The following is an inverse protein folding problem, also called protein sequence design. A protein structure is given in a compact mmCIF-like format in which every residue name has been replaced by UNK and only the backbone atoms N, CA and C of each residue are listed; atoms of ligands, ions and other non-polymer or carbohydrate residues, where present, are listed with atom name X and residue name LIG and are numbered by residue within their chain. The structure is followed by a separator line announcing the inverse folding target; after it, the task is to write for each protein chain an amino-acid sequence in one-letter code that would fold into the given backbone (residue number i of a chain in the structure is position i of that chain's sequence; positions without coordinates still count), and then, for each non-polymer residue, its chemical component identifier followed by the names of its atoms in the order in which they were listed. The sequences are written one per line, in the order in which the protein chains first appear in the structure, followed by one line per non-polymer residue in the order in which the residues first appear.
data_IF_978062838326
#
_entry.id   IF_978062838326
#
_cell.length_a   1.000
_cell.length_b   1.000
_cell.length_c   1.000
_cell.angle_alpha   90.00
_cell.angle_beta   90.00
_cell.angle_gamma   90.00
#
_symmetry.space_group_name_H-M   'P 1'
#
loop_
_entity.id
_entity.type
_entity.pdbx_description
1 polymer ?
#
# COMPACT_ATOMS: atom_id res chain seq x y z
N UNK A 1 31.75 12.98 14.48
CA UNK A 1 31.57 14.10 15.84
C UNK A 1 31.49 12.79 16.79
N UNK A 2 32.15 13.10 17.96
CA UNK A 2 32.49 12.31 19.48
C UNK A 2 31.53 12.83 20.44
N UNK A 3 30.61 12.58 20.75
CA UNK A 3 29.46 12.98 21.63
C UNK A 3 28.14 12.69 21.51
N UNK A 4 27.21 12.55 22.76
CA UNK A 4 25.77 12.56 22.62
C UNK A 4 25.36 13.90 21.96
N UNK A 5 24.66 13.58 21.22
CA UNK A 5 24.16 14.59 20.13
C UNK A 5 22.46 14.65 20.48
N UNK A 6 22.45 15.64 20.29
CA UNK A 6 20.58 16.19 20.18
C UNK A 6 19.97 17.49 19.37
N UNK A 7 18.97 17.43 18.20
CA UNK A 7 18.56 18.65 17.58
C UNK A 7 16.92 18.18 17.09
N UNK A 8 16.57 19.75 16.96
CA UNK A 8 15.27 19.07 16.56
C UNK A 8 14.85 18.62 15.16
N UNK A 9 15.81 19.07 14.21
CA UNK A 9 16.14 18.65 12.49
C UNK A 9 17.15 18.16 12.30
N UNK A 10 17.81 16.78 12.35
CA UNK A 10 18.88 16.54 11.38
C UNK A 10 18.39 16.19 9.83
N UNK A 11 19.89 16.77 9.19
CA UNK A 11 19.51 16.28 7.81
C UNK A 11 20.94 15.49 7.05
N UNK A 12 20.93 15.22 6.65
CA UNK A 12 21.90 13.89 6.23
C UNK A 12 21.53 13.60 4.52
N UNK A 13 22.41 14.43 3.35
CA UNK A 13 22.29 13.99 2.31
C UNK A 13 23.56 13.21 1.81
N UNK A 14 23.47 12.79 0.59
CA UNK A 14 24.39 11.79 -0.15
C UNK A 14 25.67 12.66 -0.05
N UNK A 15 25.31 14.47 -0.28
CA UNK A 15 26.11 15.36 -0.47
C UNK A 15 26.78 16.41 0.78
N UNK A 16 25.96 15.66 2.16
CA UNK A 16 26.06 16.46 2.96
C UNK A 16 26.20 14.90 4.09
N UNK A 17 27.43 14.15 4.83
CA UNK A 17 26.84 12.99 5.30
C UNK A 17 27.62 13.78 6.84
N UNK A 18 26.99 12.90 7.83
CA UNK A 18 28.05 12.86 9.03
C UNK A 18 27.89 11.77 9.75
N UNK A 19 29.11 11.50 10.37
CA UNK A 19 29.58 10.65 10.91
C UNK A 19 29.79 10.87 12.44
N UNK A 20 28.41 10.36 13.41
CA UNK A 20 28.15 10.49 14.55
C UNK A 20 28.41 9.33 15.62
N UNK A 21 28.87 9.36 16.64
CA UNK A 21 29.30 8.58 17.85
C UNK A 21 29.00 9.06 18.80
N UNK A 22 27.75 8.26 19.21
CA UNK A 22 27.45 8.81 20.71
C UNK A 22 25.91 8.17 20.63
N UNK A 23 24.73 8.84 21.94
CA UNK A 23 23.57 8.94 21.78
C UNK A 23 22.65 9.34 20.73
N UNK A 24 22.11 9.29 20.07
CA UNK A 24 21.44 10.44 19.23
C UNK A 24 19.56 10.46 19.85
N UNK A 25 19.45 11.99 19.67
CA UNK A 25 18.15 12.18 20.04
C UNK A 25 17.70 13.55 19.06
N UNK A 26 17.29 12.68 17.75
CA UNK A 26 16.59 14.06 17.31
C UNK A 26 15.12 13.91 17.14
N UNK A 27 14.54 15.10 17.09
CA UNK A 27 12.97 15.38 17.26
C UNK A 27 12.27 15.30 15.76
N UNK A 28 13.24 15.57 14.74
CA UNK A 28 12.44 15.39 13.03
C UNK A 28 14.73 14.51 12.35
N UNK A 29 14.42 13.93 11.63
CA UNK A 29 15.45 13.08 11.19
C UNK A 29 15.23 12.89 9.85
N UNK A 30 16.23 13.60 9.17
CA UNK A 30 16.41 13.28 7.01
C UNK A 30 17.33 13.01 6.52
N UNK A 31 17.59 11.09 6.24
CA UNK A 31 18.88 11.29 5.66
C UNK A 31 18.71 10.87 4.22
N UNK A 32 19.45 11.04 3.74
CA UNK A 32 19.69 11.22 2.08
C UNK A 32 20.19 9.36 1.48
N UNK A 33 21.10 9.15 2.56
CA UNK A 33 21.27 7.52 1.68
C UNK A 33 22.33 7.18 3.81
N UNK A 34 22.71 6.72 4.11
CA UNK A 34 23.06 5.99 5.40
C UNK A 34 22.02 4.88 6.33
N UNK A 35 22.65 3.88 6.77
CA UNK A 35 22.48 2.36 6.91
C UNK A 35 22.21 2.46 8.76
N UNK A 36 21.09 3.32 8.91
CA UNK A 36 20.81 3.50 10.18
C UNK A 36 19.55 3.63 10.80
N UNK A 37 19.82 2.86 11.91
CA UNK A 37 18.46 2.61 12.46
C UNK A 37 16.88 3.30 12.65
N UNK A 38 17.18 4.63 11.78
CA UNK A 38 15.57 5.31 11.60
C UNK A 38 15.09 4.87 10.42
N UNK A 39 14.40 4.34 9.59
CA UNK A 39 13.43 4.08 8.73
C UNK A 39 13.38 5.58 7.82
N UNK A 40 12.60 4.96 6.58
CA UNK A 40 12.50 6.19 5.17
C UNK A 40 12.14 7.37 6.28
N UNK A 41 13.06 8.58 5.78
CA UNK A 41 12.34 9.79 5.04
C UNK A 41 12.75 10.13 3.48
N UNK A 42 12.01 9.96 2.61
CA UNK A 42 12.33 10.66 1.51
C UNK A 42 12.40 11.71 1.14
N UNK A 43 13.27 12.36 1.29
CA UNK A 43 13.87 14.66 1.40
C UNK A 43 13.18 14.48 0.03
N UNK A 44 11.69 15.27 -0.08
CA UNK A 44 11.22 16.08 -1.09
C UNK A 44 11.02 17.49 -0.75
N UNK A 45 10.33 17.98 -1.66
CA UNK A 45 10.45 19.44 -1.90
C UNK A 45 9.44 20.27 -0.76
N UNK A 46 8.36 19.19 -1.11
CA UNK A 46 6.85 19.26 -0.54
C UNK A 46 7.11 18.89 0.65
N UNK A 47 7.75 18.13 1.61
CA UNK A 47 8.18 17.97 2.46
C UNK A 47 9.44 18.55 3.63
N UNK A 48 10.11 19.23 2.25
CA UNK A 48 11.59 19.77 2.92
C UNK A 48 10.72 21.74 3.23
N UNK A 49 9.38 21.81 2.49
CA UNK A 49 9.07 23.34 2.46
C UNK A 49 8.47 23.85 3.50
N UNK A 50 8.12 22.38 4.56
CA UNK A 50 7.14 22.30 5.67
C UNK A 50 8.25 22.36 7.10
N UNK A 51 9.29 21.59 6.64
CA UNK A 51 10.30 21.95 7.70
C UNK A 51 11.12 23.19 7.79
N UNK A 52 11.29 23.82 6.49
CA UNK A 52 12.26 25.02 6.09
C UNK A 52 11.77 25.66 5.39
N UNK A 53 12.17 26.76 5.48
CA UNK A 53 11.64 28.74 4.93
C UNK A 53 11.74 28.20 3.44
N UNK A 54 10.68 28.60 2.48
CA UNK A 54 10.72 28.17 1.10
C UNK A 54 12.20 28.95 0.47
N UNK A 55 11.90 30.20 1.00
CA UNK A 55 13.44 30.69 0.42
C UNK A 55 14.98 30.05 0.71
N UNK A 56 14.77 29.53 1.19
CA UNK A 56 16.46 28.43 1.46
C UNK A 56 16.36 27.00 0.47
N UNK A 57 14.94 26.65 -0.02
CA UNK A 57 14.85 25.52 -0.66
C UNK A 57 15.58 25.96 -2.18
N UNK A 58 16.03 25.12 -3.16
CA UNK A 58 16.34 25.02 -4.56
C UNK A 58 15.17 25.23 -5.42
N UNK A 59 14.44 26.69 -6.21
CA UNK A 59 12.89 26.03 -7.10
C UNK A 59 13.79 25.82 -8.32
N UNK A 60 15.07 25.13 -8.63
CA UNK A 60 15.90 24.97 -9.74
C UNK A 60 15.22 23.46 -9.60
N UNK A 61 14.51 22.27 -10.68
CA UNK A 61 14.28 21.20 -10.35
C UNK A 61 14.92 20.65 -11.18
N UNK A 62 16.31 21.17 -12.09
CA UNK A 62 17.76 20.66 -12.74
C UNK A 62 18.63 19.82 -11.48
N UNK A 63 18.26 20.52 -10.31
CA UNK A 63 19.33 20.40 -9.03
C UNK A 63 19.26 19.42 -8.15
N UNK A 64 19.90 18.47 -7.90
CA UNK A 64 20.05 17.41 -7.19
C UNK A 64 19.41 18.06 -5.80
N UNK A 65 19.92 19.32 -5.59
CA UNK A 65 19.95 20.16 -3.96
C UNK A 65 18.79 20.64 -3.80
N UNK A 66 18.15 20.45 -3.07
CA UNK A 66 16.65 20.76 -2.37
C UNK A 66 17.16 22.13 -1.67
N UNK A 67 18.38 22.02 -1.36
CA UNK A 67 18.65 23.17 -0.54
C UNK A 67 19.73 24.57 -1.06
N UNK A 68 18.78 25.73 -0.88
CA UNK A 68 20.43 26.99 -1.39
C UNK A 68 21.43 27.29 -0.69
N UNK A 69 22.11 26.97 -0.59
CA UNK A 69 23.44 26.85 0.60
C UNK A 69 23.34 28.83 0.67
N UNK A 70 23.39 29.29 -0.24
CA UNK A 70 23.30 30.70 -0.63
C UNK A 70 22.35 31.40 0.19
N UNK A 71 20.79 30.93 0.37
CA UNK A 71 19.88 31.40 1.12
C UNK A 71 20.00 31.26 2.95
N UNK A 72 20.32 29.81 2.79
CA UNK A 72 20.39 28.84 3.91
C UNK A 72 21.53 30.30 4.49
N UNK A 73 22.78 30.69 4.14
CA UNK A 73 23.60 30.97 4.54
C UNK A 73 23.38 32.84 5.28
N UNK A 74 22.40 33.45 3.98
CA UNK A 74 21.93 34.76 4.44
C UNK A 74 20.78 34.68 5.46
N UNK A 75 19.74 34.11 5.37
CA UNK A 75 19.08 33.88 6.30
C UNK A 75 20.03 33.26 8.57
N UNK A 76 20.84 33.08 8.13
CA UNK A 76 21.93 32.80 9.41
C UNK A 76 22.78 34.07 9.28
N UNK A 77 23.20 34.86 8.65
CA UNK A 77 23.25 36.21 8.64
C UNK A 77 22.49 37.38 9.24
N UNK A 78 21.24 37.01 8.72
CA UNK A 78 20.10 38.30 9.13
C UNK A 78 19.37 37.89 10.04
N UNK A 79 19.97 36.78 11.18
CA UNK A 79 19.19 36.24 12.75
C UNK A 79 18.57 35.53 12.73
N UNK A 80 17.97 35.24 11.35
CA UNK A 80 16.51 34.45 10.75
C UNK A 80 16.65 33.00 10.95
N UNK A 81 15.81 32.38 11.35
CA UNK A 81 15.49 30.41 11.58
C UNK A 81 15.23 30.40 9.99
N UNK A 82 15.87 29.07 10.03
CA UNK A 82 16.13 28.45 8.69
C UNK A 82 15.03 27.52 8.60
N UNK A 83 14.94 26.88 9.85
CA UNK A 83 13.58 25.86 10.42
C UNK A 83 12.71 26.95 10.61
N UNK A 84 11.08 26.25 10.11
CA UNK A 84 9.64 26.41 10.25
C UNK A 84 9.59 25.33 11.14
N UNK A 85 10.19 26.09 12.88
CA UNK A 85 9.64 25.03 13.81
C UNK A 85 8.38 25.40 13.92
N UNK A 86 7.69 24.78 13.18
CA UNK A 86 5.98 23.99 12.98
C UNK A 86 5.92 23.43 12.27
N UNK A 87 6.93 22.50 12.45
CA UNK A 87 6.49 21.37 11.08
C UNK A 87 5.50 20.41 11.77
N UNK A 88 4.56 19.74 10.88
CA UNK A 88 3.21 19.15 11.54
C UNK A 88 4.19 17.93 12.23
N UNK A 89 3.55 17.29 13.14
CA UNK A 89 3.76 16.36 13.61
C UNK A 89 3.25 15.53 12.77
N UNK A 90 3.92 14.58 11.70
CA UNK A 90 2.99 13.57 10.99
C UNK A 90 1.83 12.52 11.61
N UNK A 91 0.92 13.46 11.85
CA UNK A 91 -0.16 12.81 12.70
C UNK A 91 -0.68 11.64 11.71
N UNK A 92 -0.27 10.61 12.35
CA UNK A 92 -0.65 9.24 11.28
C UNK A 92 -2.19 10.10 10.41
N UNK A 93 -2.38 10.05 9.45
CA UNK A 93 -3.61 10.16 8.16
C UNK A 93 -4.69 9.94 9.26
N UNK A 94 -5.24 10.69 9.89
CA UNK A 94 -6.53 10.36 10.89
C UNK A 94 -8.02 9.86 9.76
N UNK A 95 -7.64 7.88 10.23
CA UNK A 95 -8.78 7.87 9.12
C UNK A 95 -10.24 7.86 9.75
N UNK A 96 -10.55 9.12 9.01
CA UNK A 96 -12.33 8.56 9.30
C UNK A 96 -13.05 7.44 9.72
N UNK A 97 -13.15 6.90 10.78
CA UNK A 97 -14.13 5.86 11.67
C UNK A 97 -15.01 5.41 10.40
N UNK A 98 -14.95 4.67 10.11
CA UNK A 98 -16.55 4.48 8.85
C UNK A 98 -17.71 3.51 9.94
N UNK A 99 -17.16 2.92 11.04
CA UNK A 99 -18.56 2.29 12.16
C UNK A 99 -18.12 3.20 13.58
N UNK A 100 -18.53 3.74 13.99
CA UNK A 100 -19.11 4.07 15.36
C UNK A 100 -19.31 3.33 15.89
N UNK A 101 -20.07 2.45 15.91
CA UNK A 101 -20.53 1.03 16.25
C UNK A 101 -19.77 -0.14 15.52
N UNK A 102 -18.84 -0.64 16.76
CA UNK A 102 -17.56 -1.89 16.38
C UNK A 102 -18.67 -3.01 17.11
N UNK A 103 -19.56 -3.36 17.06
CA UNK A 103 -20.45 -4.50 17.51
C UNK A 103 -20.57 -5.73 16.45
N UNK A 104 -20.64 -6.87 16.45
CA UNK A 104 -20.94 -8.00 15.15
C UNK A 104 -22.80 -7.52 15.13
N UNK A 105 -22.86 -7.02 13.95
CA UNK A 105 -24.13 -6.67 13.54
C UNK A 105 -24.79 -7.02 12.21
N UNK A 106 -25.67 -7.22 11.72
CA UNK A 106 -26.32 -6.96 10.36
C UNK A 106 -25.53 -6.28 9.33
N UNK A 107 -26.02 -5.09 10.27
CA UNK A 107 -25.51 -3.50 8.94
C UNK A 107 -23.66 -3.35 8.96
N UNK A 108 -23.27 -4.09 10.12
CA UNK A 108 -21.95 -3.76 9.69
C UNK A 108 -20.87 -4.90 9.31
N UNK A 109 -21.23 -6.41 9.43
CA UNK A 109 -21.64 -7.54 8.33
C UNK A 109 -22.04 -6.93 6.57
N UNK A 110 -22.36 -6.19 6.44
CA UNK A 110 -22.90 -5.88 5.25
C UNK A 110 -21.54 -4.79 4.52
N UNK A 111 -21.52 -3.69 5.60
CA UNK A 111 -20.59 -2.92 5.05
C UNK A 111 -19.12 -3.29 5.01
N UNK A 112 -19.06 -4.35 5.97
CA UNK A 112 -17.32 -5.20 5.85
C UNK A 112 -17.19 -6.01 4.29
N UNK A 113 -18.54 -6.89 4.44
CA UNK A 113 -18.31 -7.84 2.90
C UNK A 113 -19.06 -7.27 1.79
N UNK A 114 -18.85 -5.88 1.75
CA UNK A 114 -19.26 -4.83 0.49
C UNK A 114 -18.57 -5.39 -0.97
N UNK A 115 -19.49 -5.98 -1.51
CA UNK A 115 -18.94 -6.36 -2.83
C UNK A 115 -18.14 -5.95 -3.73
N UNK A 116 -18.18 -3.89 -3.97
CA UNK A 116 -17.56 -3.08 -4.29
C UNK A 116 -16.16 -2.88 -3.51
N UNK A 117 -15.77 -3.63 -2.74
CA UNK A 117 -14.57 -3.67 -1.89
C UNK A 117 -13.58 -4.59 -2.36
N UNK A 118 -14.19 -5.94 -3.10
CA UNK A 118 -13.82 -7.27 -3.34
C UNK A 118 -13.29 -7.05 -4.79
N UNK A 119 -12.33 -7.20 -5.27
CA UNK A 119 -11.73 -7.44 -6.94
C UNK A 119 -12.19 -8.84 -7.00
N UNK A 120 -12.31 -8.81 -8.57
CA UNK A 120 -12.50 -9.81 -9.34
C UNK A 120 -11.57 -10.10 -10.35
N UNK A 121 -10.07 -9.52 -9.91
CA UNK A 121 -8.82 -10.17 -10.76
C UNK A 121 -8.00 -10.78 -10.17
N UNK A 122 -8.44 -10.73 -8.37
CA UNK A 122 -7.95 -11.31 -7.34
C UNK A 122 -7.97 -13.24 -7.14
N UNK A 123 -8.99 -13.41 -7.45
CA UNK A 123 -9.05 -15.62 -7.51
C UNK A 123 -10.07 -15.60 -9.10
N UNK A 124 -9.23 -16.57 -9.13
CA UNK A 124 -9.71 -18.06 -10.10
C UNK A 124 -10.19 -18.53 -8.98
N UNK A 125 -11.09 -18.38 -8.28
CA UNK A 125 -11.69 -18.85 -7.00
C UNK A 125 -13.08 -18.30 -7.29
N UNK A 126 -13.69 -19.37 -6.91
CA UNK A 126 -15.30 -18.85 -7.48
C UNK A 126 -16.56 -18.48 -6.72
N UNK A 127 -16.25 -16.99 -5.65
CA UNK A 127 -16.90 -16.24 -5.03
C UNK A 127 -15.87 -15.06 -4.66
N UNK A 128 -16.37 -13.53 -4.95
CA UNK A 128 -15.80 -12.50 -4.76
C UNK A 128 -15.41 -12.76 -2.82
N UNK A 129 -13.92 -12.22 -2.52
CA UNK A 129 -13.81 -11.97 -0.95
C UNK A 129 -12.17 -10.95 -0.73
N UNK A 130 -12.22 -10.77 0.19
CA UNK A 130 -10.84 -9.77 0.62
C UNK A 130 -10.49 -11.01 2.03
N UNK A 131 -8.98 -10.71 2.33
CA UNK A 131 -8.43 -11.81 3.04
C UNK A 131 -7.90 -11.16 3.21
N UNK A 132 -6.97 -10.79 4.60
CA UNK A 132 -5.48 -10.70 4.98
C UNK A 132 -5.21 -10.90 6.63
N UNK A 133 -3.53 -10.84 7.25
CA UNK A 133 -3.05 -11.15 8.34
C UNK A 133 -3.56 -9.95 8.94
N UNK A 134 -3.77 -10.29 10.63
CA UNK A 134 -3.22 -9.04 11.45
C UNK A 134 -2.34 -9.73 12.97
N UNK A 135 -1.35 -9.71 12.71
CA UNK A 135 -0.67 -10.84 13.54
C UNK A 135 -0.71 -12.06 13.03
N UNK A 136 -1.19 -13.34 14.20
CA UNK A 136 -1.20 -14.27 14.01
C UNK A 136 -2.81 -14.66 13.70
N UNK A 137 -3.99 -13.61 13.46
CA UNK A 137 -5.20 -13.66 13.08
C UNK A 137 -5.45 -13.50 11.50
N UNK A 138 -6.27 -14.66 10.87
CA UNK A 138 -6.64 -14.21 9.61
C UNK A 138 -8.11 -13.87 9.27
N UNK A 139 -8.56 -12.70 9.04
CA UNK A 139 -9.72 -11.66 8.75
C UNK A 139 -9.99 -12.33 7.20
N UNK A 140 -11.45 -12.42 6.69
CA UNK A 140 -11.84 -12.74 5.13
C UNK A 140 -13.14 -12.53 5.81
N UNK A 141 -13.35 -11.47 4.36
CA UNK A 141 -14.98 -11.46 4.24
C UNK A 141 -15.33 -12.00 2.60
N UNK A 142 -16.92 -12.81 3.30
CA UNK A 142 -16.87 -13.44 1.60
C UNK A 142 -18.42 -13.31 1.34
N UNK A 143 -18.57 -12.50 -0.05
CA UNK A 143 -19.67 -12.38 -0.69
C UNK A 143 -20.40 -13.51 -1.44
N UNK A 144 -21.43 -13.71 -1.65
CA UNK A 144 -21.62 -15.15 -2.17
C UNK A 144 -23.67 -14.80 -2.54
N UNK A 145 -24.17 -15.22 -3.50
CA UNK A 145 -25.25 -15.52 -4.44
C UNK A 145 -25.52 -15.27 -5.72
N UNK A 146 -26.47 -15.02 -6.74
CA UNK A 146 -26.41 -14.98 -7.94
C UNK A 146 -25.89 -13.85 -8.10
N UNK A 147 -25.24 -13.77 -9.89
CA UNK A 147 -25.22 -12.18 -10.12
C UNK A 147 -26.15 -11.23 -10.04
N UNK A 148 -27.41 -11.48 -10.43
CA UNK A 148 -28.85 -10.79 -10.52
C UNK A 148 -29.53 -10.17 -8.79
N UNK A 149 -28.75 -10.67 -8.16
CA UNK A 149 -29.17 -10.22 -6.81
C UNK A 149 -27.64 -10.34 -6.03
N UNK A 150 -26.37 -9.79 -6.84
CA UNK A 150 -25.03 -9.37 -6.02
C UNK A 150 -25.21 -9.54 -4.17
N UNK A 151 -25.89 -10.81 -4.14
CA UNK A 151 -25.37 -11.71 -2.82
C UNK A 151 -26.24 -11.57 -1.85
N UNK A 152 -27.03 -12.64 -1.79
CA UNK A 152 -28.10 -12.74 -0.80
C UNK A 152 -27.12 -13.49 0.36
N UNK A 153 -25.87 -14.33 0.49
CA UNK A 153 -24.97 -14.14 1.34
C UNK A 153 -24.33 -13.31 2.14
N UNK A 154 -23.48 -13.01 3.24
CA UNK A 154 -21.67 -12.49 3.43
C UNK A 154 -21.72 -13.65 4.50
N UNK A 155 -20.50 -13.91 4.48
CA UNK A 155 -19.93 -14.34 5.62
C UNK A 155 -18.55 -13.84 5.75
N UNK A 156 -18.43 -13.78 7.45
CA UNK A 156 -16.90 -13.22 7.74
C UNK A 156 -16.24 -14.54 8.46
N UNK A 157 -15.10 -14.65 8.32
CA UNK A 157 -14.46 -15.84 8.86
C UNK A 157 -13.11 -15.13 9.24
N UNK A 158 -13.31 -15.64 10.62
CA UNK A 158 -11.97 -15.23 11.51
C UNK A 158 -11.15 -16.58 12.24
N UNK A 159 -10.07 -16.50 12.14
CA UNK A 159 -9.21 -17.74 12.40
C UNK A 159 -7.62 -17.34 13.67
N UNK A 160 -7.54 -17.59 14.44
CA UNK A 160 -6.28 -17.64 15.50
C UNK A 160 -5.85 -19.17 15.15
N UNK A 161 -4.66 -19.26 16.41
CA UNK A 161 -3.79 -20.67 16.16
C UNK A 161 -4.46 -21.42 16.97
N UNK A 162 -5.62 -20.94 17.86
CA UNK A 162 -6.60 -21.77 18.65
C UNK A 162 -8.13 -22.07 18.65
N UNK A 163 -8.62 -21.26 17.55
CA UNK A 163 -9.93 -20.97 17.40
C UNK A 163 -10.18 -20.31 15.40
N UNK A 164 -11.75 -20.39 15.55
CA UNK A 164 -12.08 -20.49 14.32
C UNK A 164 -13.48 -19.52 14.44
N UNK A 165 -14.19 -18.75 13.75
CA UNK A 165 -15.27 -18.19 13.58
C UNK A 165 -15.91 -17.85 12.42
N UNK A 166 -17.19 -18.40 12.18
CA UNK A 166 -17.78 -18.09 10.98
C UNK A 166 -19.11 -16.85 11.48
N UNK A 167 -19.44 -15.80 10.81
CA UNK A 167 -20.67 -15.01 10.84
C UNK A 167 -21.10 -15.16 9.52
N UNK A 168 -22.41 -15.60 9.73
CA UNK A 168 -23.24 -15.81 8.37
C UNK A 168 -24.49 -14.89 8.19
N UNK A 169 -24.89 -14.08 7.61
CA UNK A 169 -25.86 -13.16 7.41
C UNK A 169 -26.49 -13.88 6.01
N UNK A 170 -27.80 -14.41 5.64
CA UNK A 170 -28.44 -14.51 4.51
C UNK A 170 -29.47 -13.76 4.54
N UNK A 171 -29.95 -13.29 3.23
CA UNK A 171 -31.40 -12.44 3.10
C UNK A 171 -32.38 -13.83 2.21
N UNK A 172 -33.35 -13.88 3.67
CA UNK A 172 -34.41 -14.19 3.27
C UNK A 172 -35.84 -13.72 2.41
N UNK A 173 -36.02 -14.27 1.07
CA UNK A 173 -37.02 -13.24 0.37
C UNK A 173 -38.60 -13.49 1.17
N UNK A 174 -38.96 -12.27 2.38
CA UNK A 174 -40.37 -12.61 2.65
C UNK A 174 -41.35 -13.29 1.25
N UNK A 175 -42.03 -14.25 1.46
CA UNK A 175 -43.07 -15.18 0.41
C UNK A 175 -43.91 -13.75 0.03
N UNK A 176 -43.83 -13.63 -1.26
CA UNK A 176 -44.95 -12.69 -1.72
C UNK A 176 -46.96 -13.08 -1.37
N UNK A 177 -47.25 -12.24 -1.17
CA UNK A 177 -48.73 -12.41 -1.50
C UNK A 177 -49.24 -12.09 -2.94
N UNK A 178 -50.24 -13.08 -2.84
CA UNK A 178 -50.68 -12.89 -4.88
C UNK A 178 -50.82 -11.55 -5.27
N UNK A 179 -51.55 -10.53 -4.19
CA UNK A 179 -51.27 -9.28 -4.60
C UNK A 179 -49.91 -8.53 -5.07
N UNK A 180 -49.12 -8.51 -4.50
CA UNK A 180 -47.95 -8.08 -4.21
C UNK A 180 -47.03 -8.85 -5.78
N UNK A 181 -47.54 -9.76 -6.30
CA UNK A 181 -47.05 -10.42 -7.53
C UNK A 181 -48.13 -9.97 -8.44
N UNK A 182 -49.39 -9.72 -8.12
CA UNK A 182 -49.94 -9.10 -9.39
C UNK A 182 -49.84 -7.25 -9.78
N UNK A 183 -49.15 -6.96 -9.06
CA UNK A 183 -49.10 -5.38 -8.69
C UNK A 183 -47.16 -5.06 -9.07
N UNK A 184 -46.77 -6.22 -8.99
CA UNK A 184 -45.60 -6.15 -9.12
C UNK A 184 -44.55 -5.05 -8.32
N UNK A 185 -44.66 -5.73 -6.84
CA UNK A 185 -43.90 -4.71 -5.88
C UNK A 185 -43.11 -5.49 -5.35
N UNK A 186 -41.75 -4.73 -5.05
CA UNK A 186 -40.52 -5.44 -4.79
C UNK A 186 -40.94 -6.59 -3.58
N UNK A 187 -40.10 -7.45 -3.89
CA UNK A 187 -39.57 -8.25 -2.58
C UNK A 187 -39.55 -7.67 -1.31
N UNK A 188 -39.68 -7.55 -0.33
CA UNK A 188 -39.33 -7.30 1.01
C UNK A 188 -38.57 -9.19 1.58
N UNK A 189 -37.14 -8.44 1.82
CA UNK A 189 -36.43 -9.47 2.30
C UNK A 189 -36.00 -9.54 3.71
N UNK A 190 -35.49 -9.85 4.58
CA UNK A 190 -35.20 -10.16 5.87
C UNK A 190 -33.72 -10.91 5.96
N UNK A 191 -32.82 -10.21 6.70
CA UNK A 191 -31.49 -10.77 7.17
C UNK A 191 -31.71 -11.71 8.01
N UNK A 192 -31.25 -12.62 8.34
CA UNK A 192 -30.66 -13.79 9.27
C UNK A 192 -29.55 -13.98 9.65
N UNK A 193 -28.95 -13.83 11.02
CA UNK A 193 -27.27 -13.67 11.25
C UNK A 193 -27.21 -15.31 12.25
N UNK A 194 -26.38 -15.57 11.44
CA UNK A 194 -26.14 -16.98 12.42
C UNK A 194 -24.17 -17.57 12.73
N UNK A 195 -24.13 -17.73 13.94
CA UNK A 195 -22.94 -17.96 14.25
C UNK A 195 -22.15 -19.35 14.35
N UNK A 196 -21.38 -19.53 14.07
CA UNK A 196 -20.09 -21.02 14.09
C UNK A 196 -19.15 -20.72 14.71
N UNK A 197 -18.76 -21.53 15.81
CA UNK A 197 -17.47 -21.22 16.26
C UNK A 197 -17.06 -22.63 16.31
N UNK A 198 -15.24 -22.94 15.94
CA UNK A 198 -14.22 -23.87 16.38
C UNK A 198 -13.59 -23.76 17.03
N UNK A 199 -12.62 -25.08 17.19
CA UNK A 199 -11.24 -25.14 18.16
C UNK A 199 -10.27 -26.41 17.53
N UNK A 200 -9.49 -25.51 17.80
CA UNK A 200 -8.22 -26.45 17.44
C UNK A 200 -7.20 -26.39 18.85
N UNK A 201 -6.70 -28.06 18.57
CA UNK A 201 -5.86 -28.43 19.76
C UNK A 201 -4.91 -29.75 19.37
N UNK A 202 -3.89 -29.75 19.18
CA UNK A 202 -2.34 -30.00 19.00
C UNK A 202 -2.71 -31.36 18.08
N UNK A 203 -3.32 -30.98 16.54
CA UNK A 203 -3.91 -31.82 15.73
C UNK A 203 -4.85 -32.14 15.35
N UNK A 204 -5.82 -32.21 16.06
CA UNK A 204 -7.07 -32.63 16.12
C UNK A 204 -7.88 -31.43 16.41
N UNK A 205 -9.16 -31.26 14.88
CA UNK A 205 -9.67 -30.22 14.55
C UNK A 205 -11.07 -30.51 14.73
N UNK A 206 -11.67 -29.87 16.04
CA UNK A 206 -13.07 -29.92 16.36
C UNK A 206 -13.71 -29.47 15.85
N UNK A 207 -15.47 -29.92 16.25
CA UNK A 207 -16.10 -29.64 15.20
C UNK A 207 -16.50 -28.46 15.23
N UNK A 208 -17.52 -28.12 14.07
CA UNK A 208 -18.13 -26.55 14.16
C UNK A 208 -19.43 -26.50 14.72
N UNK A 209 -19.12 -25.90 15.92
CA UNK A 209 -20.68 -25.67 16.99
C UNK A 209 -21.31 -24.38 16.56
N UNK A 210 -22.56 -24.63 16.10
CA UNK A 210 -23.76 -23.44 16.66
C UNK A 210 -24.25 -22.63 17.86
N UNK A 211 -23.66 -21.16 17.87
CA UNK A 211 -24.17 -20.75 19.11
C UNK A 211 -25.04 -19.61 18.95
N UNK A 212 -26.31 -19.24 19.66
CA UNK A 212 -26.69 -17.83 20.31
C UNK A 212 -26.02 -16.89 20.70
N UNK A 213 -25.73 -15.74 20.33
CA UNK A 213 -24.99 -14.90 21.21
C UNK A 213 -26.39 -14.33 22.35
N UNK A 214 -25.63 -14.12 23.53
CA UNK A 214 -26.54 -13.69 24.77
C UNK A 214 -26.95 -12.45 24.57
N UNK A 215 -28.09 -12.12 25.10
CA UNK A 215 -28.61 -10.26 24.97
C UNK A 215 -27.72 -9.86 26.22
N UNK A 216 -26.78 -9.16 26.15
CA UNK A 216 -25.72 -8.77 27.03
C UNK A 216 -25.70 -6.75 26.74
N UNK A 217 -25.82 -6.34 27.76
CA UNK A 217 -25.21 -4.82 27.30
C UNK A 217 -24.20 -4.36 26.38
N UNK A 218 -23.28 -5.01 26.84
CA UNK A 218 -21.95 -5.19 26.06
C UNK A 218 -21.73 -6.50 25.13
N UNK A 219 -21.44 -5.56 24.23
CA UNK A 219 -21.73 -6.79 22.76
C UNK A 219 -20.79 -7.61 22.65
N UNK A 220 -19.46 -7.59 22.88
CA UNK A 220 -18.12 -8.53 23.32
C UNK A 220 -18.84 -9.40 24.24
N UNK A 221 -19.72 -9.44 25.18
CA UNK A 221 -19.94 -10.47 25.91
C UNK A 221 -21.13 -11.50 25.48
N UNK A 222 -21.77 -10.80 24.35
CA UNK A 222 -22.65 -11.58 23.90
C UNK A 222 -22.49 -13.03 23.52
N UNK A 223 -20.86 -13.10 23.40
CA UNK A 223 -20.35 -14.63 22.95
C UNK A 223 -19.55 -15.13 23.71
N UNK A 224 -19.17 -16.49 23.30
CA UNK A 224 -18.75 -17.26 24.52
C UNK A 224 -17.39 -16.55 25.02
N UNK A 225 -16.95 -16.63 25.93
CA UNK A 225 -15.44 -16.43 26.35
C UNK A 225 -14.35 -16.48 25.75
N UNK A 226 -14.09 -17.86 25.34
CA UNK A 226 -13.43 -18.30 24.90
C UNK A 226 -12.97 -17.67 22.82
N UNK A 227 -14.10 -17.10 22.45
CA UNK A 227 -13.74 -15.75 21.15
C UNK A 227 -13.75 -14.38 21.90
N UNK A 228 -13.36 -14.37 22.55
CA UNK A 228 -13.33 -12.49 23.10
C UNK A 228 -11.77 -12.07 22.22
N UNK A 229 -10.92 -13.25 22.23
CA UNK A 229 -9.31 -12.17 21.59
C UNK A 229 -9.48 -11.83 20.44
N UNK A 230 -10.29 -13.23 19.56
CA UNK A 230 -10.51 -13.47 17.89
C UNK A 230 -11.59 -12.24 17.72
N UNK A 231 -12.98 -11.84 18.49
CA UNK A 231 -13.77 -10.92 18.13
C UNK A 231 -12.92 -9.54 18.33
N UNK A 232 -11.64 -9.36 19.55
CA UNK A 232 -11.25 -8.02 19.49
C UNK A 232 -9.57 -7.86 18.71
N UNK A 233 -9.46 -8.48 18.28
CA UNK A 233 -8.16 -8.84 17.18
C UNK A 233 -8.84 -8.72 15.79
N UNK A 234 -9.58 -9.93 15.33
CA UNK A 234 -10.04 -10.29 13.88
C UNK A 234 -11.40 -9.41 13.53
N UNK A 235 -12.00 -8.95 14.17
CA UNK A 235 -13.25 -8.32 14.07
C UNK A 235 -12.72 -7.30 14.04
N UNK A 236 -12.04 -6.33 14.77
CA UNK A 236 -11.91 -5.20 15.01
C UNK A 236 -11.15 -4.90 13.98
N UNK A 237 -10.30 -5.69 12.92
CA UNK A 237 -9.23 -5.10 12.06
C UNK A 237 -9.96 -5.03 11.22
N UNK A 238 -11.09 -6.37 10.65
CA UNK A 238 -11.94 -5.85 9.83
C UNK A 238 -12.93 -4.78 9.78
N UNK A 239 -12.99 -4.28 10.52
CA UNK A 239 -13.44 -2.70 10.84
C UNK A 239 -12.71 -1.65 10.43
N UNK A 240 -11.47 -1.79 11.41
CA UNK A 240 -10.41 -0.83 10.59
C UNK A 240 -9.72 -1.12 9.23
N UNK A 241 -9.82 -2.01 8.52
CA UNK A 241 -9.16 -2.63 7.73
C UNK A 241 -10.21 -1.82 6.27
N UNK A 242 -11.41 -1.98 6.61
CA UNK A 242 -12.44 -1.17 5.70
C UNK A 242 -12.20 0.12 5.72
N UNK A 243 -12.00 0.28 6.96
CA UNK A 243 -11.63 2.38 6.49
C UNK A 243 -10.72 2.34 6.66
N UNK A 244 -9.14 1.71 6.25
CA UNK A 244 -8.18 1.85 5.55
C UNK A 244 -7.88 1.55 4.14
N UNK A 245 -8.49 0.68 3.81
CA UNK A 245 -9.29 0.08 2.49
C UNK A 245 -9.66 1.82 1.75
N UNK A 246 -10.85 1.86 2.25
CA UNK A 246 -11.78 3.09 1.80
C UNK A 246 -10.36 4.11 1.40
N UNK A 247 -9.90 4.80 2.27
CA UNK A 247 -8.69 5.64 2.28
C UNK A 247 -7.50 5.53 1.24
N UNK A 248 -7.37 4.24 1.60
CA UNK A 248 -5.98 3.89 0.90
C UNK A 248 -6.16 3.86 -0.88
N UNK A 249 -7.59 3.63 -1.31
CA UNK A 249 -8.24 3.92 -2.83
C UNK A 249 -8.03 4.99 -3.25
N UNK A 250 -7.83 6.19 -2.69
CA UNK A 250 -8.47 7.33 -3.14
C UNK A 250 -6.71 8.05 -2.98
N UNK A 251 -5.57 7.71 -2.53
CA UNK A 251 -4.50 8.20 -2.28
C UNK A 251 -3.34 7.91 -3.80
N UNK A 252 -3.89 7.09 -4.58
CA UNK A 252 -3.16 6.96 -5.42
C UNK A 252 -3.93 6.52 -6.72
N UNK A 253 -4.38 7.56 -8.24
CA UNK A 253 -5.38 6.88 -9.28
C UNK A 253 -4.93 5.75 -9.76
N UNK A 254 -5.58 4.76 -10.11
CA UNK A 254 -5.02 4.16 -11.42
C UNK A 254 -4.10 4.56 -12.53
N UNK A 255 -4.67 5.59 -13.14
CA UNK A 255 -4.93 6.42 -14.35
C UNK A 255 -2.89 6.74 -14.29
N UNK A 256 -2.38 6.90 -12.98
CA UNK A 256 -1.39 7.65 -13.08
C UNK A 256 -0.48 6.29 -12.46
N UNK A 257 -0.38 5.40 -12.45
CA UNK A 257 0.49 4.46 -12.60
C UNK A 257 0.43 3.78 -14.10
N UNK A 258 -1.11 3.40 -14.72
CA UNK A 258 -0.86 3.00 -16.01
C UNK A 258 -0.13 4.24 -16.98
N UNK A 259 -0.28 5.72 -16.61
CA UNK A 259 0.82 6.76 -17.25
C UNK A 259 1.96 6.64 -17.22
N UNK A 260 2.51 6.57 -15.89
CA UNK A 260 3.94 5.52 -15.43
C UNK A 260 4.50 4.62 -16.30
N UNK A 261 3.44 3.39 -16.69
CA UNK A 261 3.74 2.04 -17.18
C UNK A 261 3.53 2.23 -18.47
N UNK A 262 3.13 3.84 -19.30
CA UNK A 262 3.17 3.85 -20.74
C UNK A 262 4.03 5.06 -20.85
N UNK A 263 5.28 5.19 -20.31
CA UNK A 263 6.21 6.28 -20.32
C UNK A 263 6.92 5.45 -21.55
N UNK A 264 7.78 5.61 -22.83
CA UNK A 264 8.52 5.63 -23.64
C UNK A 264 10.02 4.98 -23.09
N UNK A 265 10.43 5.53 -22.00
CA UNK A 265 11.42 4.87 -20.82
C UNK A 265 11.51 3.81 -20.18
N UNK A 266 10.01 3.32 -20.20
CA UNK A 266 9.25 2.40 -19.47
C UNK A 266 8.67 0.82 -20.56
N UNK A 267 8.76 1.40 -22.00
CA UNK A 267 8.29 0.48 -22.56
C UNK A 267 9.38 -1.26 -22.81
N UNK A 268 10.50 -0.99 -23.12
CA UNK A 268 11.22 -2.17 -23.08
C UNK A 268 10.93 -2.92 -22.04
N UNK A 269 10.88 -2.44 -20.94
CA UNK A 269 10.66 -3.20 -19.45
C UNK A 269 9.16 -4.11 -19.22
N UNK A 270 8.89 -5.39 -20.40
CA UNK A 270 8.24 -5.45 -20.45
C UNK A 270 7.47 -7.28 -19.70
N UNK A 271 8.83 -7.69 -19.06
CA UNK A 271 9.04 -9.10 -18.55
C UNK A 271 9.53 -8.94 -16.99
N UNK A 272 8.27 -8.89 -16.20
CA UNK A 272 8.36 -8.60 -14.90
C UNK A 272 8.56 -10.01 -14.26
N UNK A 273 8.76 -10.76 -14.61
CA UNK A 273 9.05 -12.04 -13.80
C UNK A 273 10.65 -12.83 -14.81
N UNK A 274 11.31 -11.64 -15.13
CA UNK A 274 12.69 -12.24 -15.59
C UNK A 274 13.70 -10.93 -15.32
N UNK A 275 14.66 -11.44 -16.08
CA UNK A 275 15.83 -10.30 -15.98
C UNK A 275 15.77 -8.83 -16.12
N UNK A 276 14.43 -8.39 -17.17
CA UNK A 276 14.63 -7.23 -17.53
C UNK A 276 12.96 -6.69 -17.21
N UNK A 277 12.96 -6.68 -15.68
CA UNK A 277 11.76 -5.96 -15.38
C UNK A 277 11.51 -4.53 -15.01
N UNK A 278 12.41 -4.26 -14.85
CA UNK A 278 12.87 -2.74 -13.91
C UNK A 278 14.35 -2.27 -14.54
N UNK A 279 14.44 -1.22 -13.83
CA UNK A 279 15.62 -0.11 -13.85
C UNK A 279 15.81 1.10 -12.62
N UNK A 280 17.11 0.90 -12.19
CA UNK A 280 17.28 1.63 -11.12
C UNK A 280 16.92 3.60 -11.79
N UNK A 281 16.46 4.54 -11.13
CA UNK A 281 16.39 5.60 -10.90
C UNK A 281 16.45 6.51 -10.07
N UNK A 282 17.94 6.81 -9.60
CA UNK A 282 18.17 6.98 -9.04
C UNK A 282 18.61 5.81 -7.51
N UNK A 283 17.74 6.73 -6.71
CA UNK A 283 18.22 5.07 -5.42
C UNK A 283 17.11 4.38 -5.26
N UNK A 284 16.56 4.16 -6.18
CA UNK A 284 14.93 3.43 -5.99
C UNK A 284 15.12 2.45 -7.34
N UNK A 285 15.01 1.44 -7.30
CA UNK A 285 14.54 0.47 -8.44
C UNK A 285 13.35 0.35 -9.17
N UNK A 286 12.84 0.69 -10.29
CA UNK A 286 11.79 0.88 -10.52
C UNK A 286 11.68 -0.75 -11.38
N UNK A 287 9.91 -1.47 -11.05
CA UNK A 287 10.15 -2.81 -12.02
C UNK A 287 8.28 -2.52 -12.52
N UNK A 288 8.55 -2.86 -13.49
CA UNK A 288 6.86 -3.05 -14.27
C UNK A 288 6.52 -4.08 -14.56
N UNK A 289 4.95 -4.23 -14.59
CA UNK A 289 4.36 -5.27 -14.87
C UNK A 289 3.52 -4.80 -15.77
N UNK A 290 3.25 -4.63 -16.88
CA UNK A 290 2.79 -4.40 -18.27
C UNK A 290 1.12 -4.96 -18.39
N UNK A 291 -0.17 -3.90 -18.81
CA UNK A 291 -1.15 -4.18 -18.75
C UNK A 291 -1.30 -5.30 -19.90
N UNK A 292 -2.05 -6.41 -19.86
CA UNK A 292 -2.42 -7.50 -20.46
C UNK A 292 -1.18 -8.83 -20.01
N UNK A 293 -0.39 -8.33 -19.20
CA UNK A 293 0.83 -9.38 -18.95
C UNK A 293 0.12 -10.81 -18.18
N UNK A 294 0.64 -12.03 -18.34
CA UNK A 294 0.56 -13.18 -17.75
C UNK A 294 1.52 -14.00 -17.35
N UNK A 295 1.27 -14.51 -16.00
CA UNK A 295 2.39 -15.39 -15.50
C UNK A 295 1.73 -17.00 -15.32
N UNK A 296 2.27 -17.80 -15.98
CA UNK A 296 1.56 -19.33 -16.00
C UNK A 296 -0.20 -19.38 -16.31
N UNK A 297 0.12 -19.30 -17.48
CA UNK A 297 -1.10 -18.97 -18.17
C UNK A 297 -2.33 -17.58 -17.44
N UNK A 298 -2.13 -17.35 -16.21
CA UNK A 298 -3.33 -16.46 -15.35
C UNK A 298 -3.06 -14.74 -15.81
N UNK A 299 -3.79 -14.16 -15.89
CA UNK A 299 -3.78 -13.01 -16.26
C UNK A 299 -3.19 -12.30 -14.98
N UNK A 300 -2.64 -11.34 -15.10
CA UNK A 300 -2.19 -10.74 -13.67
C UNK A 300 -2.36 -8.71 -14.09
N UNK A 301 -2.67 -8.45 -12.64
CA UNK A 301 -2.37 -6.94 -12.95
C UNK A 301 -1.52 -6.21 -13.10
N UNK A 302 -1.65 -4.96 -14.11
CA UNK A 302 -0.88 -3.68 -14.32
C UNK A 302 -0.21 -3.33 -13.10
N UNK A 303 0.77 -3.25 -12.84
CA UNK A 303 1.73 -2.56 -11.59
C UNK A 303 2.60 -2.21 -11.88
N UNK A 304 2.90 -1.24 -10.96
CA UNK A 304 4.36 -0.61 -10.52
C UNK A 304 4.82 -1.15 -9.29
N UNK A 305 6.27 -1.71 -8.94
CA UNK A 305 6.53 -2.08 -8.25
C UNK A 305 8.00 -1.15 -7.69
N UNK A 306 8.26 -0.87 -6.54
CA UNK A 306 9.30 0.52 -6.31
C UNK A 306 9.86 0.01 -5.13
N UNK A 307 10.99 -0.28 -5.48
CA UNK A 307 12.17 -1.89 -4.59
C UNK A 307 13.25 -0.37 -3.87
N UNK A 308 13.48 -0.79 -2.83
CA UNK A 308 15.18 -0.17 -1.76
C UNK A 308 15.76 -1.16 -1.36
N UNK A 309 17.06 -0.85 -1.50
CA UNK A 309 18.22 -1.88 -1.25
C UNK A 309 18.81 -0.49 -0.08
N UNK A 310 18.53 -1.57 1.59
CA UNK A 310 19.23 -0.72 3.09
C UNK A 310 20.26 -2.02 3.33
N UNK A 311 20.77 -1.33 3.97
CA UNK A 311 21.45 -2.67 5.01
C UNK A 311 20.89 -2.63 6.34
N UNK A 312 20.49 -3.65 6.94
CA UNK A 312 19.75 -3.61 7.97
C UNK A 312 20.64 -3.66 9.18
N UNK A 313 20.07 -3.17 10.60
CA UNK A 313 20.70 -3.10 11.60
C UNK A 313 22.00 -3.94 12.18
N UNK A 314 21.80 -5.66 11.67
CA UNK A 314 21.84 -6.59 11.83
C UNK A 314 23.26 -7.32 10.67
N UNK A 315 23.61 -5.92 9.92
CA UNK A 315 24.34 -6.18 8.41
C UNK A 315 24.09 -6.92 7.73
N UNK A 316 22.53 -7.02 7.41
CA UNK A 316 22.10 -8.14 5.81
C UNK A 316 21.72 -6.63 5.08
N UNK A 317 22.15 -7.31 3.91
CA UNK A 317 21.21 -6.66 2.75
C UNK A 317 20.26 -6.87 2.58
N UNK A 318 18.88 -5.73 2.56
CA UNK A 318 17.67 -6.43 2.50
C UNK A 318 17.12 -4.92 1.00
N UNK A 319 16.06 -6.27 0.30
CA UNK A 319 15.52 -5.01 -0.57
C UNK A 319 14.11 -4.68 -0.37
N UNK A 320 13.93 -3.77 0.26
CA UNK A 320 12.73 -3.80 0.72
C UNK A 320 11.57 -3.08 -0.35
N UNK A 321 10.72 -3.76 -0.44
CA UNK A 321 9.57 -3.63 -1.78
C UNK A 321 8.54 -3.28 -1.61
N UNK A 322 7.45 -1.96 -2.62
CA UNK A 322 5.98 -1.87 -2.63
C UNK A 322 5.73 -1.92 -3.89
N UNK A 323 4.42 -2.01 -3.45
CA UNK A 323 3.57 -2.99 -5.18
C UNK A 323 1.93 -2.16 -5.02
N UNK A 324 2.11 -1.51 -5.97
CA UNK A 324 1.29 -0.85 -6.60
C UNK A 324 -0.08 -1.36 -7.90
N UNK A 325 -0.74 -2.27 -7.54
CA UNK A 325 -1.45 -2.97 -8.62
C UNK A 325 -2.52 -2.16 -8.45
N UNK A 326 -2.66 -2.47 -10.13
CA UNK A 326 -4.44 -1.74 -10.54
C UNK A 326 -5.35 -2.80 -11.08
N UNK A 327 -6.38 -3.45 -9.78
CA UNK A 327 -7.69 -4.08 -9.69
C UNK A 327 -8.41 -3.56 -10.15
N UNK A 328 -9.64 -4.90 -11.21
CA UNK A 328 -10.73 -4.24 -10.95
C UNK A 328 -11.61 -4.87 -9.93
N UNK A 329 -12.43 -4.34 -9.27
CA UNK A 329 -13.33 -4.16 -8.51
C UNK A 329 -14.75 -4.93 -9.27
N UNK A 330 -15.90 -5.56 -7.92
CA UNK A 330 -16.81 -6.43 -8.60
C UNK A 330 -17.83 -4.82 -9.15
N UNK A 331 -17.57 -3.82 -9.13
CA UNK A 331 -18.72 -2.64 -9.32
C UNK A 331 -18.05 -2.28 -10.53
N UNK A 332 -17.30 -2.86 -10.79
CA UNK A 332 -16.22 -2.73 -12.30
C UNK A 332 -15.45 -1.32 -12.53
N UNK A 333 -15.14 -0.58 -11.37
CA UNK A 333 -14.63 0.39 -10.55
C UNK A 333 -13.12 -0.24 -10.55
N UNK A 334 -11.70 0.38 -11.01
CA UNK A 334 -10.83 0.21 -10.68
C UNK A 334 -10.23 1.29 -9.67
N UNK A 335 -9.08 0.03 -8.57
CA UNK A 335 -8.21 0.89 -7.94
C UNK A 335 -7.00 0.09 -7.96
N UNK A 336 -6.35 0.98 -7.05
CA UNK A 336 -4.81 0.68 -6.67
C UNK A 336 -4.95 -0.12 -5.51
N UNK A 337 -4.40 -1.68 -5.38
CA UNK A 337 -4.16 -2.04 -3.99
C UNK A 337 -2.52 -1.74 -3.68
N UNK A 338 -2.47 -1.59 -2.55
CA UNK A 338 -0.82 -1.20 -2.23
C UNK A 338 -0.24 -2.71 -1.16
N UNK A 339 0.36 -2.95 -1.47
CA UNK A 339 1.04 -3.95 -0.45
C UNK A 339 2.55 -3.61 -0.66
N UNK A 340 3.06 -4.50 0.16
CA UNK A 340 4.60 -4.29 1.25
C UNK A 340 5.02 -5.75 1.29
N UNK A 341 6.44 -5.53 0.90
CA UNK A 341 7.29 -6.86 1.25
C UNK A 341 8.67 -6.21 2.13
N UNK A 342 9.08 -6.83 3.07
CA UNK A 342 10.37 -6.49 3.81
C UNK A 342 11.07 -6.43 2.88
N UNK A 343 11.59 -8.04 2.69
CA UNK A 343 12.56 -8.18 1.75
C UNK A 343 12.38 -9.32 0.79
N UNK A 344 12.59 -8.72 -0.46
CA UNK A 344 12.10 -9.35 -1.91
C UNK A 344 12.41 -10.90 -1.73
N UNK A 345 13.67 -11.17 -1.66
CA UNK A 345 14.39 -12.58 -1.36
C UNK A 345 14.05 -13.59 -0.18
N UNK A 346 12.91 -12.84 0.94
CA UNK A 346 12.06 -13.58 1.95
C UNK A 346 11.29 -14.43 1.02
N UNK A 347 10.47 -15.82 1.59
CA UNK A 347 9.24 -16.30 1.17
C UNK A 347 8.20 -15.72 1.83
N UNK A 348 8.37 -14.65 2.86
CA UNK A 348 7.43 -14.13 3.21
C UNK A 348 6.23 -13.60 2.21
N UNK A 349 5.13 -13.57 2.39
CA UNK A 349 3.54 -13.17 1.74
C UNK A 349 3.98 -11.85 2.06
N UNK A 350 3.09 -11.00 1.27
CA UNK A 350 3.05 -9.44 0.81
C UNK A 350 2.41 -9.18 2.34
N UNK A 351 2.45 -7.96 2.93
CA UNK A 351 1.55 -7.39 3.79
C UNK A 351 0.42 -6.57 2.98
N UNK A 352 -0.75 -5.95 3.21
CA UNK A 352 -1.96 -5.90 2.28
C UNK A 352 -2.13 -4.83 3.02
N UNK A 353 -0.89 -3.29 2.93
CA UNK A 353 -0.98 -2.29 3.12
C UNK A 353 -2.63 -1.64 2.71
N UNK A 354 -3.42 -1.74 1.99
CA UNK A 354 -4.35 -1.04 1.71
C UNK A 354 -5.45 -1.44 2.75
N UNK A 355 -5.42 -2.42 3.38
CA UNK A 355 -6.30 -2.79 4.81
C UNK A 355 -5.07 -2.73 5.72
N UNK A 356 -4.21 -2.30 6.22
CA UNK A 356 -3.30 -2.67 7.43
C UNK A 356 -3.09 -1.01 7.54
N UNK A 357 -3.63 -0.42 6.43
CA UNK A 357 -2.49 1.44 7.01
C UNK A 357 -1.69 1.70 7.75
N UNK A 358 -1.78 3.03 8.12
CA UNK A 358 -0.78 2.99 9.15
C UNK A 358 1.00 3.66 8.55
N UNK A 359 1.53 3.46 9.32
CA UNK A 359 2.92 4.16 8.79
C UNK A 359 3.41 3.88 7.42
N UNK A 360 3.66 2.35 7.27
CA UNK A 360 4.18 1.70 5.72
C UNK A 360 3.25 2.11 4.63
N UNK A 361 1.52 2.66 4.86
CA UNK A 361 0.98 3.25 4.06
C UNK A 361 1.52 4.44 3.65
N UNK A 362 1.79 5.18 4.15
CA UNK A 362 1.93 6.67 4.35
C UNK A 362 3.77 6.24 3.49
N UNK A 363 4.77 5.65 3.55
CA UNK A 363 5.92 5.60 3.75
C UNK A 363 5.92 4.84 1.65
N UNK A 364 4.94 3.76 1.52
CA UNK A 364 4.55 3.64 0.20
C UNK A 364 4.01 4.70 -0.81
N UNK A 365 3.00 5.66 -0.25
CA UNK A 365 2.99 6.94 -0.77
C UNK A 365 3.91 7.73 -1.15
N UNK A 366 4.62 7.39 -0.06
CA UNK A 366 6.01 8.42 -0.86
C UNK A 366 6.96 8.03 -1.65
N UNK A 367 7.29 6.57 -1.45
CA UNK A 367 7.75 6.06 -2.18
C UNK A 367 7.48 6.20 -3.72
N UNK A 368 5.84 6.42 -3.84
CA UNK A 368 5.30 6.14 -5.60
C UNK A 368 5.59 7.28 -6.02
N UNK A 369 5.47 8.33 -5.11
CA UNK A 369 5.49 10.07 -5.88
C UNK A 369 7.21 10.28 -5.73
N UNK A 370 8.13 10.24 -4.91
CA UNK A 370 9.73 9.75 -5.25
C UNK A 370 9.92 9.31 -7.17
N UNK A 371 9.12 7.44 -6.98
CA UNK A 371 9.18 7.07 -8.13
C UNK A 371 8.81 7.72 -9.48
N UNK A 372 7.35 7.92 -9.20
CA UNK A 372 6.59 9.29 -10.12
C UNK A 372 7.49 10.05 -10.58
N UNK A 373 8.08 11.20 -10.13
CA UNK A 373 8.98 12.36 -10.55
C UNK A 373 10.23 11.35 -10.92
N UNK A 374 10.99 10.61 -10.45
CA UNK A 374 12.58 10.23 -11.20
C UNK A 374 12.14 9.33 -12.43
N UNK A 375 10.63 8.64 -12.73
CA UNK A 375 10.61 8.14 -14.03
C UNK A 375 9.86 8.96 -15.21
N UNK A 376 9.69 10.51 -14.17
CA UNK A 376 9.13 11.06 -15.67
C UNK A 376 10.58 11.89 -15.60
N UNK A 377 11.64 12.25 -15.03
CA UNK A 377 12.71 12.64 -15.41
C UNK A 377 13.65 12.11 -16.00
N UNK A 378 13.60 10.39 -16.03
CA UNK A 378 14.29 9.58 -16.46
C UNK A 378 13.26 9.64 -18.18
N UNK A 379 11.97 9.66 -18.33
CA UNK A 379 11.75 9.69 -19.52
C UNK A 379 12.42 10.98 -20.45
N UNK A 380 12.28 12.30 -19.67
CA UNK A 380 12.50 13.19 -20.21
C UNK A 380 13.81 13.10 -20.32
N UNK A 381 15.33 12.89 -19.94
CA UNK A 381 16.58 12.65 -20.43
C UNK A 381 16.09 11.79 -21.53
N UNK A 382 15.84 10.79 -21.67
CA UNK A 382 15.69 9.87 -22.68
C UNK A 382 15.08 10.62 -23.90
N UNK A 383 14.02 11.43 -23.75
CA UNK A 383 13.74 11.81 -25.06
C UNK A 383 13.87 13.25 -25.54
N UNK A 384 14.44 14.42 -24.95
CA UNK A 384 14.79 15.54 -25.04
C UNK A 384 16.12 15.54 -25.66
N UNK A 385 17.15 14.82 -24.67
CA UNK A 385 18.43 14.17 -24.48
C UNK A 385 19.30 13.03 -24.52
N UNK A 386 18.17 12.28 -25.68
CA UNK A 386 18.95 10.86 -25.60
C UNK A 386 19.51 10.23 -24.37
N UNK A 387 19.56 10.04 -23.60
CA UNK A 387 19.89 9.85 -22.03
C UNK A 387 19.39 8.83 -21.69
N UNK A 388 19.57 7.25 -21.81
CA UNK A 388 19.03 6.06 -21.12
C UNK A 388 19.40 5.98 -19.48
N UNK A 389 18.23 6.25 -19.11
CA UNK A 389 18.73 5.68 -17.62
C UNK A 389 19.86 4.94 -16.92
N UNK A 390 19.82 3.67 -17.56
CA UNK A 390 21.30 2.97 -17.29
C UNK A 390 21.55 2.69 -18.72
N UNK A 391 22.87 2.82 -19.09
CA UNK A 391 23.62 2.37 -20.35
C UNK A 391 24.03 1.04 -20.94
N UNK A 392 23.87 0.46 -19.26
CA UNK A 392 24.31 -1.23 -19.08
C UNK A 392 23.23 -2.10 -19.81
N UNK A 393 21.72 -1.13 -19.97
CA UNK A 393 21.01 -2.31 -20.23
C UNK A 393 20.66 -2.23 -22.30
N UNK A 394 21.56 -3.50 -22.60
CA UNK A 394 21.49 -3.32 -24.09
C UNK A 394 20.29 -3.53 -24.66
N UNK A 395 19.24 -4.14 -23.94
CA UNK A 395 18.40 -4.69 -24.93
C UNK A 395 17.11 -3.12 -24.98
N UNK A 396 17.33 -2.66 -23.57
CA UNK A 396 16.48 -1.45 -23.85
C UNK A 396 17.00 -0.04 -24.23
N UNK A 397 18.50 -0.11 -24.66
CA UNK A 397 19.33 1.20 -25.64
C UNK A 397 18.91 0.70 -26.58
N UNK A 398 18.89 -0.95 -27.58
CA UNK A 398 18.33 -1.56 -28.68
C UNK A 398 17.15 -0.89 -29.20
N UNK A 399 16.45 -1.26 -28.63
CA UNK A 399 14.78 -0.68 -28.67
C UNK A 399 14.29 0.30 -28.74
N UNK A 400 15.28 1.46 -27.90
CA UNK A 400 15.15 2.91 -28.40
C UNK A 400 15.26 3.88 -29.42
N UNK A 401 16.63 2.80 -29.76
CA UNK A 401 17.28 3.34 -31.14
C UNK A 401 16.42 2.54 -32.16
N UNK A 402 16.20 1.76 -32.53
CA UNK A 402 14.90 0.96 -33.30
C UNK A 402 13.62 1.95 -33.66
N UNK A 403 13.01 3.18 -32.39
CA UNK A 403 12.63 3.76 -31.95
C UNK A 403 12.89 5.19 -32.29
N UNK A 404 14.23 5.33 -32.70
CA UNK A 404 14.54 6.33 -33.44
C UNK A 404 14.70 7.57 -31.88
N UNK A 405 14.49 6.93 -30.74
CA UNK A 405 14.67 7.87 -29.25
C UNK A 405 15.60 8.10 -29.19
N UNK A 406 16.94 7.11 -29.21
CA UNK A 406 18.10 7.53 -29.16
C UNK A 406 18.94 7.65 -30.51
N UNK A 407 19.31 8.71 -30.87
CA UNK A 407 20.01 9.20 -31.82
C UNK A 407 21.05 8.23 -32.11
N UNK A 408 21.75 7.69 -33.38
CA UNK A 408 22.89 7.25 -33.05
C UNK A 408 23.77 7.64 -32.76
N UNK A 409 24.42 7.89 -31.97
CA UNK A 409 26.02 8.44 -31.52
C UNK A 409 26.81 7.98 -32.13
N UNK A 410 26.87 9.28 -32.73
CA UNK A 410 28.34 9.36 -33.24
C UNK A 410 29.33 9.02 -33.27
N UNK A 411 29.92 7.89 -33.25
CA UNK A 411 31.52 7.09 -32.95
C UNK A 411 32.16 8.64 -33.16
N UNK A 412 32.57 8.90 -31.55
CA UNK A 412 33.06 10.11 -30.95
C UNK A 412 33.49 10.00 -29.54
N UNK A 413 33.22 8.98 -28.53
CA UNK A 413 34.06 8.91 -27.51
C UNK A 413 34.97 7.84 -27.63
N UNK A 414 36.16 8.34 -28.11
CA UNK A 414 37.78 7.76 -27.67
C UNK A 414 38.28 9.10 -27.38
N UNK A 415 38.61 9.63 -25.45
CA UNK A 415 39.99 9.81 -25.85
C UNK A 415 39.60 9.85 -23.99
#
# INVERSE_FOLDING_TARGET
MVGDTSAALFVATEQYHFDLRGKKSFRHELIGDGSGESGWKFIDFATMSKLIVPVCLSDDPDLENILSRQQVLDQFRSGKSVLRIAGPVQQPVEVAPLFNDRNVTIENILKVADPRRMSADLEGRGAPRLEFWTGDTVCRATAMGPEDELNAQRIIYLQDDNHAMVFTIILEENPRSFWQKLFRKPSTGTWRMSFKGRRFHDDVDGDWEVFEPEPVFEATRAFPERYYSLLATGWNALLDGISNYDQASILIAPDEVRRLLALPVVEPYDNFYGDTAGFCVGQVHCAFRQEGASYEHKPQPAMLRVDREYVHPDGRDLIESYFFAIYLQFDGKERVFISYKHDQDSEDGRLPLSFLGGHHLDLAVMAFNVARRRLDEANRQLLEHSIPPDWYDGFAIRHWKEKGVIKKLSKNWKN
#
